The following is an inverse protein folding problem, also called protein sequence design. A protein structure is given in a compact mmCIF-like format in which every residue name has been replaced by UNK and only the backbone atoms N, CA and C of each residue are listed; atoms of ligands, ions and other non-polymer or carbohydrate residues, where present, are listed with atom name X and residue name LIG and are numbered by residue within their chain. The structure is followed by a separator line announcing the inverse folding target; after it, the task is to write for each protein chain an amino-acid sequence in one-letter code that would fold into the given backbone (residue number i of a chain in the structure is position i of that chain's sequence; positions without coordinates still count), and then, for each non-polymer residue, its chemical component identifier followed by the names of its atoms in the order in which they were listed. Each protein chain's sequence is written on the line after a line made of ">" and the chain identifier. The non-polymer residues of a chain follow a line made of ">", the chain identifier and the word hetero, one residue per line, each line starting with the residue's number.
data_IF_626521445918
#
_entry.id   IF_626521445918
#
_cell.length_a   1.000
_cell.length_b   1.000
_cell.length_c   1.000
_cell.angle_alpha   90.00
_cell.angle_beta   90.00
_cell.angle_gamma   90.00
#
_symmetry.space_group_name_H-M   'P 1'
#
loop_
_entity.id
_entity.type
_entity.pdbx_description
1 polymer ?
#
# COMPACT_ATOMS: atom_id res chain seq x y z
N UNK A 1 -22.71 -18.01 -4.95
CA UNK A 1 -22.78 -18.69 -3.82
C UNK A 1 -23.81 -17.62 -3.25
N UNK A 2 -24.85 -18.53 -1.82
CA UNK A 2 -25.24 -17.19 -1.10
C UNK A 2 -24.00 -17.14 -0.34
N UNK A 3 -24.68 -16.09 0.97
CA UNK A 3 -23.21 -15.44 1.82
C UNK A 3 -22.98 -16.73 2.68
N UNK A 4 -23.92 -17.68 3.29
CA UNK A 4 -23.74 -18.56 3.95
C UNK A 4 -23.07 -19.12 3.75
N UNK A 5 -23.21 -19.78 2.37
CA UNK A 5 -22.56 -20.88 1.45
C UNK A 5 -20.76 -20.54 1.61
N UNK A 6 -20.29 -19.12 0.76
CA UNK A 6 -19.60 -18.36 1.26
C UNK A 6 -18.32 -18.77 2.88
N UNK A 7 -19.49 -18.54 3.77
CA UNK A 7 -18.44 -18.74 5.08
C UNK A 7 -18.69 -19.99 5.40
N UNK A 8 -19.35 -20.91 5.00
CA UNK A 8 -19.27 -22.51 4.96
C UNK A 8 -17.86 -23.06 3.95
N UNK A 9 -17.76 -22.55 3.07
CA UNK A 9 -16.72 -22.38 2.10
C UNK A 9 -15.25 -21.94 3.06
N UNK A 10 -15.18 -20.65 3.41
CA UNK A 10 -14.09 -20.28 4.03
C UNK A 10 -13.70 -20.74 5.32
N UNK A 11 -14.54 -21.64 5.96
CA UNK A 11 -14.85 -22.77 7.12
C UNK A 11 -13.94 -24.19 7.08
N UNK A 12 -13.85 -24.24 5.53
CA UNK A 12 -13.60 -25.80 5.27
C UNK A 12 -12.22 -25.90 4.15
N UNK A 13 -12.05 -24.63 3.32
CA UNK A 13 -11.09 -24.64 2.42
C UNK A 13 -9.95 -23.84 2.95
N UNK A 14 -8.71 -24.36 3.45
CA UNK A 14 -7.59 -24.10 3.36
C UNK A 14 -6.93 -22.43 2.98
N UNK A 15 -7.27 -22.22 1.87
CA UNK A 15 -6.95 -20.94 1.12
C UNK A 15 -8.16 -20.60 0.28
N UNK A 16 -8.82 -19.87 1.22
CA UNK A 16 -10.28 -19.26 0.27
C UNK A 16 -10.48 -18.19 1.07
N UNK A 17 -10.28 -16.48 0.37
CA UNK A 17 -10.55 -15.45 -0.23
C UNK A 17 -12.02 -15.54 -0.08
N UNK A 18 -12.46 -14.76 0.49
CA UNK A 18 -14.41 -14.17 0.84
C UNK A 18 -14.17 -13.14 -0.02
N UNK A 19 -15.19 -12.54 -1.06
CA UNK A 19 -15.52 -11.37 -1.85
C UNK A 19 -16.95 -10.77 -2.06
N UNK A 20 -17.46 -9.89 -1.07
CA UNK A 20 -19.14 -9.88 -1.11
C UNK A 20 -19.15 -8.45 -2.09
N UNK A 21 -19.88 -9.04 -3.41
CA UNK A 21 -20.10 -8.13 -4.33
C UNK A 21 -21.99 -7.61 -3.87
N UNK A 22 -22.19 -6.31 -3.13
CA UNK A 22 -23.60 -6.19 -2.45
C UNK A 22 -24.45 -5.86 -3.62
N UNK A 23 -23.82 -5.26 -4.42
CA UNK A 23 -24.65 -4.44 -5.74
C UNK A 23 -24.83 -5.66 -6.67
N UNK A 24 -24.40 -6.72 -6.63
CA UNK A 24 -24.38 -7.81 -7.36
C UNK A 24 -25.39 -8.75 -7.37
N UNK A 25 -26.44 -9.96 -8.29
CA UNK A 25 -26.89 -10.57 -8.57
C UNK A 25 -26.21 -11.77 -8.61
N UNK A 26 -27.44 -13.06 -8.54
CA UNK A 26 -26.80 -14.32 -8.66
C UNK A 26 -26.16 -14.89 -10.18
N UNK A 27 -26.06 -14.02 -10.88
CA UNK A 27 -25.22 -14.07 -12.05
C UNK A 27 -24.27 -12.97 -12.77
N UNK A 28 -23.59 -12.71 -11.47
CA UNK A 28 -22.22 -11.56 -11.50
C UNK A 28 -21.72 -12.02 -12.65
N UNK A 29 -21.27 -13.00 -13.35
CA UNK A 29 -20.44 -12.80 -14.35
C UNK A 29 -21.05 -12.31 -15.83
N UNK A 30 -22.50 -12.06 -15.53
CA UNK A 30 -22.55 -11.75 -16.54
C UNK A 30 -23.40 -10.30 -16.50
N UNK A 31 -22.91 -9.71 -15.43
CA UNK A 31 -23.44 -8.18 -15.06
C UNK A 31 -22.81 -7.11 -15.23
N UNK A 32 -23.05 -6.11 -15.96
CA UNK A 32 -22.47 -4.97 -16.01
C UNK A 32 -21.78 -4.30 -14.96
N UNK A 33 -20.29 -3.85 -14.82
CA UNK A 33 -19.85 -3.52 -13.49
C UNK A 33 -19.12 -4.36 -13.08
N UNK A 34 -19.35 -5.77 -12.96
CA UNK A 34 -17.96 -6.90 -12.82
C UNK A 34 -17.33 -7.10 -13.52
N UNK A 35 -15.52 -6.90 -12.90
CA UNK A 35 -14.45 -7.35 -13.87
C UNK A 35 -13.66 -8.40 -13.02
N UNK A 36 -14.05 -9.75 -13.88
CA UNK A 36 -13.29 -11.03 -13.34
C UNK A 36 -11.53 -10.92 -13.10
N UNK A 37 -11.40 -10.28 -13.86
CA UNK A 37 -9.69 -10.39 -14.43
C UNK A 37 -9.08 -9.37 -13.31
N UNK A 38 -9.68 -8.17 -13.01
CA UNK A 38 -9.65 -7.08 -11.44
C UNK A 38 -9.55 -7.59 -10.29
N UNK A 39 -10.75 -8.38 -10.66
CA UNK A 39 -11.05 -9.31 -9.35
C UNK A 39 -10.27 -10.42 -8.92
N UNK A 40 -9.61 -11.35 -9.73
CA UNK A 40 -8.63 -12.10 -9.45
C UNK A 40 -6.85 -11.43 -9.40
N UNK A 41 -6.74 -10.21 -9.80
CA UNK A 41 -5.81 -9.72 -9.58
C UNK A 41 -6.09 -8.79 -8.02
N UNK A 42 -7.00 -8.35 -8.31
CA UNK A 42 -7.05 -8.19 -6.33
C UNK A 42 -7.13 -8.42 -5.25
N UNK A 43 -7.59 -9.91 -5.70
CA UNK A 43 -7.81 -11.37 -4.30
C UNK A 43 -6.07 -11.52 -4.54
N UNK A 44 -5.63 -11.53 -5.39
CA UNK A 44 -3.69 -12.04 -5.36
C UNK A 44 -3.83 -13.46 -5.73
N UNK A 45 -4.43 -14.08 -6.45
CA UNK A 45 -4.75 -15.30 -6.86
C UNK A 45 -4.25 -15.78 -8.22
N UNK A 46 -3.69 -15.10 -8.66
CA UNK A 46 -3.11 -14.80 -10.06
C UNK A 46 -1.69 -14.94 -10.28
N UNK A 47 -1.00 -16.26 -11.13
CA UNK A 47 0.12 -16.79 -10.58
C UNK A 47 0.05 -17.56 -11.84
N UNK A 48 2.06 -17.33 -12.45
CA UNK A 48 2.09 -18.18 -13.29
C UNK A 48 2.70 -19.43 -13.08
N UNK A 49 3.48 -19.83 -12.11
CA UNK A 49 3.92 -20.76 -12.08
C UNK A 49 2.81 -21.27 -10.09
N UNK A 50 3.57 -22.39 -9.56
CA UNK A 50 3.05 -23.14 -8.22
C UNK A 50 3.68 -22.20 -7.34
N UNK A 51 4.05 -21.18 -7.06
CA UNK A 51 4.35 -20.61 -6.16
C UNK A 51 3.91 -19.02 -6.71
N UNK A 52 3.43 -18.02 -6.06
CA UNK A 52 2.68 -16.20 -6.46
C UNK A 52 4.55 -15.48 -6.25
N UNK A 53 4.49 -14.72 -7.53
CA UNK A 53 5.84 -14.20 -7.47
C UNK A 53 5.12 -12.82 -7.94
N UNK A 54 4.80 -11.89 -6.87
CA UNK A 54 4.28 -10.69 -6.89
C UNK A 54 4.96 -9.80 -7.64
N UNK A 55 6.50 -9.74 -8.04
CA UNK A 55 6.82 -9.57 -9.12
C UNK A 55 6.61 -9.49 -10.51
N UNK A 56 7.03 -10.87 -10.72
CA UNK A 56 7.40 -11.52 -12.33
C UNK A 56 5.81 -11.49 -12.46
N UNK A 57 4.67 -12.12 -11.92
CA UNK A 57 3.21 -12.29 -12.23
C UNK A 57 2.68 -10.98 -11.85
N UNK A 58 3.05 -10.02 -11.83
CA UNK A 58 2.27 -8.68 -11.97
C UNK A 58 1.78 -8.73 -13.38
N UNK A 59 0.37 -7.86 -13.65
CA UNK A 59 -0.27 -7.59 -14.65
C UNK A 59 -0.40 -6.25 -14.63
N UNK A 60 -0.04 -5.71 -16.20
CA UNK A 60 -0.06 -3.66 -16.07
C UNK A 60 -1.74 -3.48 -15.51
N UNK A 61 -1.85 -2.33 -14.61
CA UNK A 61 -3.16 -2.01 -14.75
C UNK A 61 -3.97 -1.83 -16.29
N UNK A 62 -5.28 -1.21 -16.34
CA UNK A 62 -5.82 -1.30 -17.30
C UNK A 62 -6.73 0.46 -17.03
N UNK A 63 -6.67 0.85 -18.16
CA UNK A 63 -6.86 2.79 -18.08
C UNK A 63 -8.34 2.62 -16.93
N UNK A 64 -9.17 1.48 -16.96
CA UNK A 64 -10.12 1.72 -16.14
C UNK A 64 -9.95 1.46 -14.52
N UNK A 65 -8.94 0.37 -14.45
CA UNK A 65 -8.28 0.35 -13.13
C UNK A 65 -7.40 1.35 -12.04
N UNK A 66 -7.13 2.16 -13.54
CA UNK A 66 -6.27 3.33 -13.00
C UNK A 66 -7.33 4.68 -12.71
N UNK A 67 -8.43 4.52 -13.28
CA UNK A 67 -9.41 6.02 -13.27
C UNK A 67 -10.00 5.40 -11.92
N UNK A 68 -10.43 4.13 -11.73
CA UNK A 68 -10.95 3.75 -10.22
C UNK A 68 -10.34 3.92 -9.26
N UNK A 69 -9.12 3.16 -9.32
CA UNK A 69 -7.69 4.40 -8.37
C UNK A 69 -7.87 5.77 -7.95
N UNK A 70 -7.88 6.32 -9.06
CA UNK A 70 -7.90 7.67 -8.85
C UNK A 70 -9.12 8.50 -8.58
N UNK A 71 -10.70 7.49 -8.81
CA UNK A 71 -11.59 8.27 -8.13
C UNK A 71 -11.68 7.25 -6.68
N UNK A 72 -11.79 6.91 -6.68
CA UNK A 72 -11.38 6.33 -4.62
C UNK A 72 -10.84 7.23 -3.85
N UNK A 73 -9.65 8.22 -4.21
CA UNK A 73 -9.02 8.86 -3.79
C UNK A 73 -9.36 10.55 -3.52
N UNK A 74 -10.03 10.31 -5.53
CA UNK A 74 -10.42 12.11 -5.55
C UNK A 74 -10.93 13.07 -4.39
N UNK A 75 -11.88 12.71 -3.44
CA UNK A 75 -12.37 13.27 -2.36
C UNK A 75 -10.91 13.83 -1.39
N UNK A 76 -10.49 12.81 -1.27
CA UNK A 76 -9.12 13.06 0.04
C UNK A 76 -8.10 13.92 -0.79
N UNK A 77 -7.79 13.85 -1.80
CA UNK A 77 -7.05 14.42 -2.86
C UNK A 77 -7.22 16.08 -3.01
N UNK A 78 -8.96 15.84 -3.07
CA UNK A 78 -9.27 17.29 -3.23
C UNK A 78 -8.96 18.24 -1.73
N UNK A 79 -9.75 17.59 -0.61
CA UNK A 79 -9.26 17.90 0.25
C UNK A 79 -7.87 18.25 0.88
N UNK A 80 -7.12 17.58 0.81
CA UNK A 80 -5.63 17.45 1.31
C UNK A 80 -4.56 18.26 0.57
N UNK A 81 -5.22 18.53 -0.57
CA UNK A 81 -4.04 19.21 -1.83
C UNK A 81 -2.63 18.99 -1.90
N UNK A 82 -2.04 17.69 -1.94
CA UNK A 82 -1.09 17.50 -1.79
C UNK A 82 -0.12 18.09 -2.40
N UNK A 83 0.94 18.77 -2.13
CA UNK A 83 2.09 19.03 -2.27
C UNK A 83 3.57 17.97 -2.76
N UNK A 84 3.56 17.53 -3.75
CA UNK A 84 4.94 16.67 -3.90
C UNK A 84 6.05 17.25 -3.97
N UNK A 85 7.34 16.85 -3.33
CA UNK A 85 8.69 17.22 -3.65
C UNK A 85 9.32 16.40 -4.29
N UNK A 86 10.26 16.53 -5.18
CA UNK A 86 11.23 15.75 -5.49
C UNK A 86 12.61 16.33 -5.91
N UNK A 87 13.97 15.36 -5.69
CA UNK A 87 15.32 16.05 -5.88
C UNK A 87 15.74 15.77 -6.93
N UNK A 88 16.03 16.85 -7.70
CA UNK A 88 17.37 16.85 -8.87
C UNK A 88 18.50 16.39 -8.30
N UNK A 89 19.52 16.02 -9.35
CA UNK A 89 20.70 15.12 -9.38
C UNK A 89 21.87 16.15 -8.82
N UNK A 90 21.89 17.15 -8.78
CA UNK A 90 22.37 18.73 -7.86
C UNK A 90 21.81 18.97 -6.44
N UNK A 91 20.76 17.62 -6.27
CA UNK A 91 20.31 18.09 -4.55
C UNK A 91 19.06 19.07 -4.47
N UNK A 92 18.92 19.95 -5.43
CA UNK A 92 17.81 20.81 -5.72
C UNK A 92 16.23 20.20 -5.61
N UNK A 93 15.44 20.73 -4.52
CA UNK A 93 14.42 20.39 -4.45
C UNK A 93 13.20 21.25 -5.42
N UNK A 94 12.35 20.03 -6.12
CA UNK A 94 11.81 21.00 -6.98
C UNK A 94 10.22 20.08 -6.49
N UNK A 95 9.42 21.14 -6.45
CA UNK A 95 7.49 21.32 -7.06
C UNK A 95 7.50 19.97 -7.59
N UNK A 96 6.73 18.91 -7.50
CA UNK A 96 6.17 17.33 -8.77
C UNK A 96 7.57 16.58 -8.22
N UNK A 97 7.48 16.20 -9.73
CA UNK A 97 8.00 14.57 -9.81
C UNK A 97 9.40 14.55 -11.26
N UNK A 98 9.76 16.25 -11.21
CA UNK A 98 10.68 16.27 -12.44
C UNK A 98 12.04 15.77 -11.75
N UNK A 99 12.47 15.73 -10.42
CA UNK A 99 13.40 14.57 -9.99
C UNK A 99 13.54 13.04 -10.44
N UNK A 100 12.43 12.71 -11.03
CA UNK A 100 12.40 11.07 -11.23
C UNK A 100 12.99 10.97 -12.69
N UNK A 101 13.62 10.44 -12.92
CA UNK A 101 14.35 9.86 -13.98
C UNK A 101 13.29 9.24 -14.96
N UNK A 102 13.99 8.94 -16.20
CA UNK A 102 12.97 8.18 -17.49
C UNK A 102 13.06 6.99 -16.86
N UNK A 103 14.19 6.30 -16.47
CA UNK A 103 14.47 4.54 -16.81
C UNK A 103 15.06 4.52 -15.07
N UNK A 104 15.21 3.19 -14.67
CA UNK A 104 15.27 2.21 -13.60
C UNK A 104 16.05 1.44 -13.76
N UNK A 105 16.63 0.91 -12.39
CA UNK A 105 16.29 1.14 -11.15
C UNK A 105 16.23 2.14 -10.86
N UNK A 106 15.19 2.94 -10.04
CA UNK A 106 14.82 3.90 -9.22
C UNK A 106 14.68 3.60 -7.78
N UNK A 107 14.71 4.20 -6.84
CA UNK A 107 14.01 3.90 -4.94
C UNK A 107 13.60 4.99 -4.62
N UNK A 108 12.50 5.36 -4.88
CA UNK A 108 12.07 6.80 -4.08
C UNK A 108 12.20 6.29 -2.66
N UNK A 109 12.81 7.30 -1.58
CA UNK A 109 13.04 7.20 -0.32
C UNK A 109 12.33 8.45 0.25
N UNK A 110 11.01 8.22 1.13
CA UNK A 110 10.58 9.31 1.82
C UNK A 110 10.19 8.53 2.99
N UNK A 111 9.08 9.72 4.05
CA UNK A 111 8.42 9.25 4.95
C UNK A 111 6.64 9.11 4.68
N UNK A 112 6.26 8.43 5.53
CA UNK A 112 4.45 8.30 5.35
C UNK A 112 3.96 9.40 5.98
N UNK A 113 3.13 9.81 5.46
CA UNK A 113 1.98 10.90 6.25
C UNK A 113 1.16 9.65 6.81
N UNK A 114 0.07 10.60 7.80
CA UNK A 114 -0.66 9.90 8.78
C UNK A 114 -1.59 8.67 7.68
N UNK A 115 -1.75 7.25 8.00
CA UNK A 115 -2.11 6.49 7.47
C UNK A 115 -1.63 6.00 5.98
N UNK A 116 -0.84 6.46 5.33
CA UNK A 116 -0.20 6.32 4.04
C UNK A 116 -1.12 6.92 2.91
N UNK A 117 -1.79 8.05 3.14
CA UNK A 117 -3.12 8.39 2.32
C UNK A 117 -2.26 9.05 1.09
N UNK A 118 -1.03 9.23 1.05
CA UNK A 118 -0.04 9.90 -0.14
C UNK A 118 0.05 9.22 -1.04
N UNK A 119 0.07 7.62 -0.67
CA UNK A 119 0.58 6.84 -1.70
C UNK A 119 -0.46 7.04 -3.42
N UNK A 120 -2.11 6.66 -2.73
CA UNK A 120 -2.69 6.62 -3.95
C UNK A 120 -2.21 7.75 -4.75
N UNK A 121 -2.53 9.24 -4.45
CA UNK A 121 -2.31 10.29 -5.41
C UNK A 121 -1.01 10.08 -6.13
N UNK A 122 0.02 10.07 -5.01
CA UNK A 122 1.37 9.82 -5.45
C UNK A 122 1.93 8.66 -6.65
N UNK A 123 1.21 7.63 -6.27
CA UNK A 123 1.27 6.54 -7.33
C UNK A 123 0.65 6.61 -8.63
N UNK A 124 -0.89 7.12 -8.61
CA UNK A 124 -1.51 7.27 -9.40
C UNK A 124 -0.98 8.84 -10.37
N UNK A 125 -0.76 9.32 -9.88
CA UNK A 125 -0.21 11.12 -10.35
C UNK A 125 0.84 10.88 -11.34
N UNK A 126 1.93 9.56 -10.52
CA UNK A 126 3.06 9.89 -11.24
C UNK A 126 2.46 9.01 -12.32
N UNK A 127 1.55 7.90 -12.31
CA UNK A 127 1.94 6.75 -13.39
C UNK A 127 1.12 7.92 -14.81
N UNK A 128 0.05 8.19 -14.36
CA UNK A 128 -0.86 8.86 -15.02
C UNK A 128 -0.24 10.02 -16.28
N UNK A 129 0.77 10.86 -15.50
CA UNK A 129 1.37 12.14 -15.90
C UNK A 129 2.69 11.94 -17.16
N UNK A 130 3.42 10.66 -16.68
CA UNK A 130 4.55 10.20 -16.95
C UNK A 130 4.66 8.57 -17.30
N UNK A 131 3.63 7.94 -17.51
CA UNK A 131 3.86 6.15 -17.88
C UNK A 131 4.47 5.32 -16.84
N UNK A 132 5.31 6.17 -15.72
CA UNK A 132 6.23 5.14 -14.60
C UNK A 132 5.44 4.39 -13.49
N UNK A 133 5.37 3.43 -13.36
CA UNK A 133 4.35 2.59 -12.74
C UNK A 133 5.40 2.38 -11.70
N UNK A 134 4.96 3.41 -10.32
CA UNK A 134 5.78 2.79 -9.31
C UNK A 134 5.25 1.94 -8.47
N UNK A 135 5.99 0.97 -7.51
CA UNK A 135 6.06 -0.38 -7.25
C UNK A 135 6.08 -0.27 -6.09
N UNK A 136 5.07 -0.07 -4.86
CA UNK A 136 5.08 0.19 -3.33
C UNK A 136 5.63 -1.26 -2.40
N UNK A 137 6.61 -1.16 -1.60
CA UNK A 137 6.89 -2.13 -0.68
C UNK A 137 5.92 -2.15 0.64
N UNK A 138 5.00 -2.78 0.71
CA UNK A 138 3.85 -2.91 1.74
C UNK A 138 4.11 -3.76 2.37
N UNK A 139 3.59 -4.17 3.94
CA UNK A 139 3.54 -5.04 4.66
C UNK A 139 2.82 -6.09 4.49
N UNK A 140 3.47 -7.48 4.94
CA UNK A 140 2.89 -8.75 4.51
C UNK A 140 1.63 -8.45 4.56
N UNK A 141 1.13 -8.32 5.85
CA UNK A 141 -0.31 -8.16 6.47
C UNK A 141 -1.16 -7.89 5.15
N UNK A 142 -0.74 -6.97 4.51
CA UNK A 142 -2.06 -6.57 3.11
C UNK A 142 -1.97 -7.93 2.04
N UNK A 143 -1.06 -8.80 2.39
CA UNK A 143 -0.56 -10.30 1.06
C UNK A 143 -1.60 -11.37 1.99
N UNK A 144 -1.32 -11.58 3.36
CA UNK A 144 -1.24 -12.91 3.58
C UNK A 144 -3.17 -13.24 4.48
N UNK A 145 -3.12 -14.37 4.26
CA UNK A 145 -4.46 -15.10 4.63
C UNK A 145 -4.95 -14.69 6.05
N UNK A 146 -4.03 -14.50 7.14
CA UNK A 146 -4.18 -13.72 8.26
C UNK A 146 -5.32 -12.59 8.24
N UNK A 147 -4.93 -11.49 7.49
CA UNK A 147 -5.56 -10.33 7.02
C UNK A 147 -7.02 -10.72 6.71
N UNK A 148 -7.77 -11.62 6.00
CA UNK A 148 -8.41 -12.09 5.02
C UNK A 148 -9.37 -12.89 6.63
N UNK A 149 -9.20 -13.06 7.48
CA UNK A 149 -9.19 -13.78 8.96
C UNK A 149 -9.99 -12.86 10.01
N UNK A 150 -9.02 -12.14 10.40
CA UNK A 150 -9.36 -10.87 11.29
C UNK A 150 -9.92 -9.43 10.74
N UNK A 151 -10.45 -9.46 9.15
CA UNK A 151 -10.65 -8.17 8.72
C UNK A 151 -11.75 -8.77 8.03
N UNK A 152 -13.21 -8.29 8.76
CA UNK A 152 -14.28 -8.94 7.93
C UNK A 152 -14.76 -9.06 6.42
N UNK A 153 -13.86 -7.71 5.78
CA UNK A 153 -13.56 -7.08 4.37
C UNK A 153 -12.06 -6.69 4.39
N UNK A 154 -11.37 -7.86 3.70
CA UNK A 154 -10.12 -7.47 3.50
C UNK A 154 -10.37 -7.02 1.88
N UNK A 155 -11.38 -6.48 1.41
CA UNK A 155 -11.18 -6.27 -0.20
C UNK A 155 -10.41 -4.29 -0.22
N UNK A 156 -10.71 -3.85 0.77
CA UNK A 156 -9.17 -2.90 0.78
C UNK A 156 -8.49 -2.81 0.05
N UNK A 157 -7.46 -4.02 0.63
CA UNK A 157 -6.33 -4.29 0.31
C UNK A 157 -6.08 -4.94 -1.49
N UNK A 158 -7.23 -5.01 -1.83
CA UNK A 158 -7.38 -5.45 -3.35
C UNK A 158 -6.80 -4.58 -4.60
N UNK A 159 -7.07 -3.24 -3.92
CA UNK A 159 -6.50 -1.64 -4.38
C UNK A 159 -4.92 -2.03 -4.67
N UNK A 160 -4.45 -2.15 -3.89
CA UNK A 160 -2.76 -1.96 -3.47
C UNK A 160 -2.36 -3.17 -4.22
N UNK A 161 -2.97 -4.34 -3.94
CA UNK A 161 -2.09 -5.49 -5.19
C UNK A 161 -2.50 -5.23 -6.81
N UNK A 162 -4.06 -4.82 -7.18
CA UNK A 162 -4.23 -4.36 -8.15
C UNK A 162 -2.85 -2.98 -8.85
N UNK A 163 -3.08 -2.31 -7.92
CA UNK A 163 -1.79 -1.04 -7.98
C UNK A 163 -0.53 -1.33 -8.15
N UNK A 164 -0.54 -2.45 -7.57
CA UNK A 164 0.97 -3.53 -8.10
C UNK A 164 2.03 -3.73 -6.94
N UNK A 165 1.41 -2.97 -5.58
CA UNK A 165 2.23 -3.17 -4.27
C UNK A 165 2.86 -5.04 -4.25
N UNK A 166 3.66 -4.39 -3.40
CA UNK A 166 4.38 -5.71 -3.31
C UNK A 166 5.14 -6.34 -1.80
N UNK A 167 4.80 -6.87 -1.36
CA UNK A 167 5.22 -7.48 0.43
C UNK A 167 6.89 -7.20 0.46
N UNK A 168 7.00 -5.96 1.29
CA UNK A 168 8.11 -5.98 1.96
C UNK A 168 9.22 -7.60 2.31
N UNK A 169 9.94 -8.02 0.91
CA UNK A 169 10.93 -9.42 1.60
C UNK A 169 12.30 -8.97 0.92
N UNK A 170 13.23 -9.29 1.13
CA UNK A 170 14.90 -9.44 0.48
C UNK A 170 14.37 -9.70 -0.90
N UNK A 171 14.17 -10.64 -0.85
CA UNK A 171 14.04 -11.29 -2.02
C UNK A 171 13.04 -10.81 -3.19
N UNK A 172 11.69 -9.78 -2.84
CA UNK A 172 10.91 -9.09 -3.87
C UNK A 172 12.00 -7.83 -3.87
N UNK A 173 12.23 -7.01 -2.84
CA UNK A 173 13.15 -5.90 -3.27
C UNK A 173 14.44 -6.33 -4.54
N UNK A 174 15.26 -7.48 -4.09
CA UNK A 174 15.54 -7.62 -4.99
C UNK A 174 15.19 -7.62 -6.52
N UNK A 175 14.09 -8.07 -6.72
CA UNK A 175 13.30 -8.63 -8.03
C UNK A 175 12.68 -7.36 -8.63
N UNK A 176 12.40 -6.36 -7.83
CA UNK A 176 12.04 -5.46 -8.36
C UNK A 176 13.20 -4.10 -8.74
N UNK A 177 14.34 -4.35 -8.24
CA UNK A 177 15.88 -3.69 -8.69
C UNK A 177 16.35 -4.26 -9.78
N UNK A 178 16.46 -5.67 -9.69
CA UNK A 178 16.79 -7.07 -11.25
C UNK A 178 15.78 -6.57 -12.06
N UNK A 179 14.62 -5.87 -12.25
CA UNK A 179 13.36 -5.97 -13.17
C UNK A 179 13.59 -4.31 -13.45
N UNK A 180 14.20 -3.38 -12.86
CA UNK A 180 15.12 -2.27 -13.26
C UNK A 180 13.63 -1.13 -12.93
N UNK A 181 12.58 -1.76 -12.03
CA UNK A 181 11.76 -0.91 -11.38
C UNK A 181 11.61 0.19 -10.64
N UNK A 182 10.94 1.03 -10.69
CA UNK A 182 10.99 2.73 -10.28
C UNK A 182 9.75 1.85 -8.26
N UNK A 183 10.75 1.17 -7.34
CA UNK A 183 10.10 1.19 -6.00
C UNK A 183 10.14 2.62 -5.18
N UNK A 184 9.50 2.48 -4.41
CA UNK A 184 8.61 2.71 -3.05
C UNK A 184 9.08 2.71 -1.86
N UNK A 185 9.63 2.67 -1.42
CA UNK A 185 10.74 2.58 0.01
C UNK A 185 10.23 4.15 0.89
N UNK A 186 9.54 3.49 2.15
CA UNK A 186 9.44 4.12 3.43
C UNK A 186 10.50 3.42 4.63
N UNK A 187 11.10 3.98 4.83
CA UNK A 187 12.47 3.31 5.69
C UNK A 187 11.75 2.76 7.18
N UNK A 188 11.09 3.86 7.84
CA UNK A 188 10.16 3.29 9.03
C UNK A 188 8.40 2.83 9.21
N UNK A 189 8.53 2.62 7.43
CA UNK A 189 7.16 1.44 7.24
C UNK A 189 6.25 1.54 8.35
N UNK A 190 4.98 0.79 8.46
CA UNK A 190 3.91 0.90 9.21
C UNK A 190 3.88 1.86 10.26
N UNK A 191 5.21 1.63 11.00
CA UNK A 191 5.68 2.97 12.13
C UNK A 191 5.13 4.09 11.85
N UNK A 192 5.77 4.76 10.57
CA UNK A 192 5.63 5.95 9.95
C UNK A 192 4.25 6.19 9.71
N UNK A 193 3.59 5.09 8.72
CA UNK A 193 2.25 5.76 8.01
C UNK A 193 1.09 5.39 10.11
N UNK A 194 1.52 4.68 11.13
CA UNK A 194 1.09 4.98 12.65
C UNK A 194 2.00 6.03 13.18
N UNK A 195 2.29 7.29 13.03
CA UNK A 195 2.80 8.32 13.20
C UNK A 195 2.05 8.55 14.87
N UNK A 196 2.66 9.09 15.92
CA UNK A 196 1.92 9.50 17.05
C UNK A 196 1.63 11.31 16.67
N UNK A 197 1.02 11.85 17.87
CA UNK A 197 0.93 13.46 17.56
C UNK A 197 2.66 14.49 17.86
N UNK A 198 3.29 15.04 16.90
CA UNK A 198 4.47 16.10 16.84
C UNK A 198 4.98 15.32 16.51
N UNK A 199 4.72 13.65 15.57
CA UNK A 199 5.70 13.03 14.45
C UNK A 199 5.69 13.33 13.16
N UNK A 200 4.45 13.74 13.14
CA UNK A 200 4.05 14.50 11.58
C UNK A 200 5.50 14.56 10.71
N UNK A 201 5.88 14.80 9.65
CA UNK A 201 7.16 14.57 8.65
C UNK A 201 8.00 14.23 9.24
N UNK A 202 8.04 13.15 10.02
CA UNK A 202 9.45 12.64 10.43
C UNK A 202 9.59 11.64 9.61
N UNK A 203 11.07 11.29 9.75
CA UNK A 203 12.04 9.95 8.69
C UNK A 203 12.25 8.76 10.01
N UNK A 204 11.69 7.56 9.82
CA UNK A 204 12.26 6.91 11.43
C UNK A 204 12.86 5.80 10.25
N UNK A 205 14.31 6.18 10.83
CA UNK A 205 15.49 5.23 10.09
C UNK A 205 15.83 4.30 11.17
N UNK A 206 15.69 2.78 9.77
CA UNK A 206 16.45 1.46 10.47
C UNK A 206 17.98 1.69 11.30
N UNK A 207 17.83 0.80 11.99
CA UNK A 207 19.07 0.76 12.67
C UNK A 207 20.05 0.01 12.08
N UNK A 208 19.76 -0.61 10.68
CA UNK A 208 20.47 -1.16 9.73
C UNK A 208 19.44 -0.90 8.33
N UNK A 209 20.39 -0.11 7.78
CA UNK A 209 19.72 0.76 6.32
C UNK A 209 20.30 -0.26 5.52
N UNK A 210 19.78 -1.43 5.33
CA UNK A 210 20.26 -2.71 4.53
C UNK A 210 19.99 -2.21 2.75
N UNK A 211 18.63 -1.47 2.86
CA UNK A 211 18.33 -1.09 1.69
C UNK A 211 19.54 -0.27 0.62
N UNK A 212 20.33 0.66 1.28
CA UNK A 212 21.12 1.11 0.29
C UNK A 212 22.14 0.30 -0.10
N UNK A 213 22.53 -0.82 0.79
CA UNK A 213 23.67 -1.76 -0.20
C UNK A 213 22.24 -2.22 -1.06
N UNK A 214 21.55 -2.90 -1.06
CA UNK A 214 20.72 -3.38 -1.88
C UNK A 214 20.56 -2.20 -3.33
N UNK A 215 20.41 -1.30 -2.93
CA UNK A 215 20.30 -0.13 -4.19
C UNK A 215 21.50 0.24 -4.86
N UNK A 216 22.68 0.42 -4.20
CA UNK A 216 24.10 0.45 -4.45
C UNK A 216 24.65 -0.85 -5.16
N UNK A 217 23.93 -2.34 -5.14
CA UNK A 217 24.16 -3.52 -5.87
C UNK A 217 23.72 -3.48 -7.38
N UNK A 218 22.50 -2.59 -7.32
CA UNK A 218 21.88 -2.44 -8.63
C UNK A 218 22.43 -1.33 -8.95
N UNK A 219 22.67 -0.41 -8.85
CA UNK A 219 23.22 0.55 -9.49
C UNK A 219 21.85 2.15 -9.30
N UNK A 220 20.73 1.48 -8.31
CA UNK A 220 19.75 2.19 -8.29
C UNK A 220 20.24 3.42 -7.96
N UNK A 221 18.78 4.89 -8.69
CA UNK A 221 19.30 5.92 -8.24
C UNK A 221 18.67 6.08 -7.26
N UNK A 222 18.56 6.30 -5.47
CA UNK A 222 17.77 6.99 -4.57
C UNK A 222 17.10 8.37 -5.09
N UNK A 223 16.16 8.61 -5.12
CA UNK A 223 15.45 9.98 -4.94
C UNK A 223 14.82 9.84 -3.70
N UNK A 224 15.58 10.74 -3.15
CA UNK A 224 14.60 11.36 -1.78
C UNK A 224 12.94 12.37 -2.60
N UNK A 225 12.05 11.92 -1.91
CA UNK A 225 11.02 12.70 -2.27
C UNK A 225 10.30 13.40 -1.11
N UNK A 226 9.05 14.10 -0.63
CA UNK A 226 8.48 14.05 0.39
C UNK A 226 6.74 14.91 -0.12
N UNK A 227 5.98 14.71 0.81
CA UNK A 227 4.57 15.05 0.11
C UNK A 227 4.08 16.21 1.19
N UNK A 228 3.25 17.27 1.56
CA UNK A 228 3.05 18.16 2.25
C UNK A 228 1.21 18.52 2.51
N UNK A 229 0.71 18.11 2.92
CA UNK A 229 -1.02 18.43 2.91
C UNK A 229 -1.59 17.67 4.08
N UNK A 230 -1.59 16.25 3.91
CA UNK A 230 -1.96 15.56 4.27
C UNK A 230 -2.24 15.64 6.10
N UNK A 231 -1.02 15.68 6.59
CA UNK A 231 -0.71 15.63 7.98
C UNK A 231 -1.10 17.24 8.36
N UNK A 232 -1.76 18.07 7.77
CA UNK A 232 -1.61 19.84 7.93
C UNK A 232 -3.40 19.83 8.50
N UNK A 233 -4.19 18.82 7.98
CA UNK A 233 -5.72 18.84 7.62
C UNK A 233 -6.61 18.59 8.69
N UNK A 234 -5.20 17.29 9.64
CA UNK A 234 -6.40 16.88 10.63
C UNK A 234 -5.43 16.40 11.77
N UNK A 235 -6.12 16.86 12.72
CA UNK A 235 -5.89 16.82 14.33
C UNK A 235 -5.96 15.34 14.71
N UNK A 236 -5.34 14.67 14.98
CA UNK A 236 -5.12 13.17 16.01
C UNK A 236 -5.77 13.43 17.21
N UNK A 237 -6.90 12.84 17.19
CA UNK A 237 -7.81 13.01 18.70
C UNK A 237 -6.92 12.11 19.74
N UNK A 238 -6.69 10.75 19.24
CA UNK A 238 -5.80 9.62 20.25
C UNK A 238 -5.08 9.33 19.48
N UNK A 239 -4.13 9.02 19.98
CA UNK A 239 -2.36 8.58 19.11
C UNK A 239 -3.03 7.14 20.03
N UNK A 240 -1.79 5.92 19.77
CA UNK A 240 -1.63 4.67 20.17
C UNK A 240 -1.70 4.75 22.00
N UNK A 241 -0.45 5.95 22.07
CA UNK A 241 -0.48 5.79 23.67
C UNK A 241 -1.58 5.88 24.11
N UNK A 242 -2.41 7.26 24.07
CA UNK A 242 -3.89 7.63 24.29
C UNK A 242 -4.74 6.06 24.48
N UNK A 243 -4.89 5.58 23.29
CA UNK A 243 -5.86 4.26 22.76
C UNK A 243 -4.76 3.04 24.15
N UNK A 244 -3.87 2.92 24.42
CA UNK A 244 -2.98 2.11 25.74
C UNK A 244 -3.77 2.66 27.03
N UNK A 245 -4.07 3.88 27.10
CA UNK A 245 -4.89 3.83 28.68
C UNK A 245 -6.59 3.66 28.64
N UNK A 246 -7.33 2.97 27.49
CA UNK A 246 -8.64 3.34 27.56
C UNK A 246 -8.41 1.26 28.02
N UNK A 247 -9.93 1.14 28.83
CA UNK A 247 -9.82 0.02 29.58
C UNK A 247 -10.09 -1.16 28.32
N UNK A 248 -9.60 -2.23 28.58
CA UNK A 248 -9.90 -3.58 27.93
C UNK A 248 -9.07 -3.25 26.21
N UNK A 249 -8.74 -2.34 25.79
CA UNK A 249 -7.69 -1.68 24.86
C UNK A 249 -6.47 -2.51 24.74
N UNK A 250 -5.90 -2.99 25.96
CA UNK A 250 -4.32 -3.84 25.58
C UNK A 250 -4.98 -5.44 25.84
N UNK A 251 -6.21 -5.93 26.15
CA UNK A 251 -6.30 -7.20 25.47
C UNK A 251 -6.94 -7.47 24.13
N UNK A 252 -7.06 -5.87 23.59
CA UNK A 252 -7.77 -5.68 21.73
C UNK A 252 -6.14 -6.29 21.04
N UNK A 253 -5.44 -5.47 21.57
CA UNK A 253 -4.02 -5.09 21.28
C UNK A 253 -3.05 -6.42 21.30
N UNK A 254 -3.40 -7.08 22.39
CA UNK A 254 -2.44 -8.46 22.40
C UNK A 254 -2.95 -9.46 21.14
N UNK A 255 -4.50 -9.28 21.17
CA UNK A 255 -5.26 -10.13 20.02
C UNK A 255 -4.40 -9.98 18.51
N UNK A 256 -4.85 -8.70 17.90
CA UNK A 256 -4.75 -7.98 17.10
C UNK A 256 -2.80 -8.38 16.79
N UNK A 257 -1.70 -7.99 17.87
CA UNK A 257 -0.41 -8.44 17.71
C UNK A 257 0.03 -9.49 17.88
N UNK A 258 -0.75 -10.40 18.20
CA UNK A 258 -0.50 -12.24 18.84
C UNK A 258 0.39 -12.88 17.90
N UNK A 259 0.31 -12.30 16.68
CA UNK A 259 1.07 -13.47 15.43
C UNK A 259 2.34 -12.78 14.83
N UNK A 260 2.78 -11.76 15.53
CA UNK A 260 4.28 -10.83 15.30
C UNK A 260 3.72 -9.65 14.59
N UNK A 261 2.58 -9.35 14.32
CA UNK A 261 2.26 -7.85 13.65
C UNK A 261 2.29 -6.85 14.93
N UNK A 262 3.34 -6.18 15.13
CA UNK A 262 3.38 -4.79 16.32
C UNK A 262 2.42 -3.86 15.38
N UNK A 263 1.30 -4.03 15.06
CA UNK A 263 0.28 -2.66 14.51
C UNK A 263 0.09 -1.78 15.81
N UNK A 264 0.10 -0.48 15.75
CA UNK A 264 0.18 0.44 16.43
C UNK A 264 -1.27 1.55 15.74
N UNK A 265 -2.74 1.05 16.52
CA UNK A 265 -3.66 1.43 15.88
C UNK A 265 -4.20 3.34 16.52
N UNK A 266 -4.65 3.55 15.20
CA UNK A 266 -4.83 5.51 16.17
C UNK A 266 -6.52 5.50 15.72
N UNK A 267 -6.87 6.61 16.35
CA UNK A 267 -8.32 7.47 15.90
C UNK A 267 -7.93 8.54 15.32
N UNK A 268 -8.66 8.79 14.40
CA UNK A 268 -8.79 10.31 13.70
C UNK A 268 -10.01 10.86 13.74
N UNK A 269 -10.23 11.88 13.96
CA UNK A 269 -11.64 13.12 13.45
C UNK A 269 -11.42 13.67 11.97
N UNK A 270 -12.39 13.40 11.43
CA UNK A 270 -12.48 13.81 9.92
C UNK A 270 -13.56 15.34 10.06
#
# INVERSE_FOLDING_TARGET
>A
PSRDEAERLRGTLKKCRVRHFRDNGHKILLEDGFDLVTTIKGAGDYRRSRQTDYVLDFLPLSDDELEKAIDRDRLLTFATDPVMLSTLPDGKIVRGLAGLPRAGPVLLVGYHMLMGFELGPLVTGVLRSTGIHIRGLAHPFMFNESSDQLIPDSSNYDLHRIMGAVPVTAVNFYKLLSEKQFVLLYPGGAREALHRKGEEYRLFWPEQSEFVRMASRFGATIIPFGVVGEDDICDMLLDYNDLMKLPFYDILDKKLNEEGLKLRYILILF
#
